data_IF_579684096498
#
_entry.id   IF_579684096498
#
_cell.length_a   1.000
_cell.length_b   1.000
_cell.length_c   1.000
_cell.angle_alpha   90.00
_cell.angle_beta   90.00
_cell.angle_gamma   90.00
#
_symmetry.space_group_name_H-M   'P 1'
#
loop_
_entity.id
_entity.type
_entity.pdbx_description
1 polymer ?
#
# COMPACT_ATOMS: atom_id res chain seq x y z
N UNK A 1 20.72 19.21 -18.08
CA UNK A 1 19.59 19.37 -18.06
C UNK A 1 18.65 19.53 -16.63
N UNK A 2 17.70 20.78 -16.32
CA UNK A 2 17.16 20.07 -15.42
C UNK A 2 16.89 19.27 -14.88
N UNK A 3 16.70 18.25 -14.08
CA UNK A 3 15.79 16.84 -13.65
C UNK A 3 14.59 16.99 -13.85
N UNK A 4 13.70 16.79 -14.53
CA UNK A 4 12.48 16.76 -14.69
C UNK A 4 11.39 15.80 -14.03
N UNK A 5 11.79 16.43 -12.54
CA UNK A 5 10.67 15.43 -11.33
C UNK A 5 9.54 16.35 -11.47
N UNK A 6 8.24 15.71 -11.37
CA UNK A 6 7.03 15.58 -11.26
C UNK A 6 6.18 14.91 -10.04
N UNK A 7 5.10 15.25 -9.55
CA UNK A 7 4.71 14.26 -8.62
C UNK A 7 3.49 14.47 -8.78
N UNK A 8 2.71 13.27 -8.26
CA UNK A 8 1.12 12.97 -8.62
C UNK A 8 0.69 12.27 -6.92
N UNK A 9 0.14 13.27 -6.63
CA UNK A 9 -1.29 12.56 -4.99
C UNK A 9 -2.25 11.95 -5.57
N UNK A 10 -1.70 10.75 -4.80
CA UNK A 10 -2.77 9.37 -4.95
C UNK A 10 -4.01 9.38 -3.91
N UNK A 11 -3.97 10.34 -2.92
CA UNK A 11 -4.85 10.20 -2.04
C UNK A 11 -3.87 9.59 -0.75
N UNK A 12 -4.75 8.76 0.84
CA UNK A 12 -4.36 8.69 1.67
C UNK A 12 -4.86 7.47 1.78
N UNK A 13 -5.82 7.15 1.13
CA UNK A 13 -6.90 5.46 1.30
C UNK A 13 -7.86 5.35 0.35
N UNK A 14 -8.10 3.81 0.15
CA UNK A 14 -9.43 3.74 -0.87
C UNK A 14 -10.24 4.88 -1.20
N UNK A 15 -10.92 4.95 -2.42
CA UNK A 15 -12.00 5.98 -2.12
C UNK A 15 -13.56 6.12 -1.82
N UNK A 16 -13.50 4.57 -1.98
CA UNK A 16 -15.35 4.42 -0.90
C UNK A 16 -14.67 3.67 0.62
N UNK A 17 -13.91 4.10 1.16
CA UNK A 17 -13.47 3.28 2.24
C UNK A 17 -13.66 4.14 3.68
N UNK A 18 -13.71 4.49 4.80
CA UNK A 18 -14.13 5.39 5.71
C UNK A 18 -12.18 5.69 5.88
N UNK A 19 -11.84 7.00 5.72
CA UNK A 19 -10.69 7.58 6.06
C UNK A 19 -10.45 8.21 7.17
N UNK A 20 -9.46 8.60 7.56
CA UNK A 20 -9.22 9.08 9.15
C UNK A 20 -8.80 10.62 8.84
N UNK A 21 -10.01 11.25 9.64
CA UNK A 21 -10.74 12.71 9.76
C UNK A 21 -9.44 13.81 10.34
N UNK A 22 -9.30 14.63 10.64
CA UNK A 22 -8.20 15.79 11.04
C UNK A 22 -9.62 16.17 11.94
N UNK A 23 -9.47 15.83 13.21
CA UNK A 23 -10.31 16.62 14.44
C UNK A 23 -11.35 15.36 14.82
N UNK A 24 -11.20 14.31 14.19
CA UNK A 24 -12.41 13.53 14.86
C UNK A 24 -11.77 12.00 14.94
N UNK A 25 -10.46 11.81 14.09
CA UNK A 25 -10.22 10.31 14.30
C UNK A 25 -8.89 10.40 15.42
N UNK A 26 -9.50 9.23 16.46
CA UNK A 26 -8.47 9.58 17.81
C UNK A 26 -7.06 9.47 17.50
N UNK A 27 -5.82 9.76 18.16
CA UNK A 27 -4.43 9.65 17.43
C UNK A 27 -4.62 9.73 15.58
N UNK A 28 -4.85 10.91 15.11
CA UNK A 28 -5.08 10.94 13.92
C UNK A 28 -3.87 11.36 13.00
N UNK A 29 -2.61 11.47 13.73
CA UNK A 29 -1.41 11.67 13.23
C UNK A 29 -0.88 10.21 12.95
N UNK A 30 -1.21 9.27 13.82
CA UNK A 30 -0.93 8.19 13.97
C UNK A 30 -0.97 7.02 12.51
N UNK A 31 -2.92 7.72 13.50
CA UNK A 31 -3.72 6.19 12.48
C UNK A 31 -4.05 6.71 10.70
N UNK A 32 -3.83 8.09 10.35
CA UNK A 32 -3.54 8.46 8.95
C UNK A 32 -2.13 8.28 8.24
N UNK A 33 -0.85 7.99 9.54
CA UNK A 33 0.27 7.69 8.41
C UNK A 33 -0.08 6.44 8.54
N UNK A 34 -0.70 5.38 9.18
CA UNK A 34 -0.84 3.85 9.25
C UNK A 34 -1.77 4.04 7.94
N UNK A 35 -2.58 4.51 7.35
CA UNK A 35 -3.58 4.09 6.49
C UNK A 35 -2.35 4.36 5.05
N UNK A 36 -1.94 5.66 4.89
CA UNK A 36 -1.44 5.30 4.07
C UNK A 36 -0.43 5.09 3.51
N UNK A 37 0.83 4.32 4.97
CA UNK A 37 1.26 3.11 5.03
C UNK A 37 0.49 2.14 3.90
N UNK A 38 -0.64 1.58 4.27
CA UNK A 38 -1.10 0.51 3.69
C UNK A 38 -1.99 0.73 2.80
N UNK A 39 -2.03 2.02 2.29
CA UNK A 39 -2.65 1.93 1.19
C UNK A 39 -1.77 2.48 -0.11
N UNK A 40 -0.52 2.54 0.18
CA UNK A 40 0.79 2.23 -0.69
C UNK A 40 1.22 1.15 -0.87
N UNK A 41 0.83 0.16 0.35
CA UNK A 41 0.92 -1.25 0.03
C UNK A 41 0.05 -2.07 -0.97
N UNK A 42 -0.83 -1.59 -0.50
CA UNK A 42 -2.30 -1.99 -1.53
C UNK A 42 -2.39 -1.75 -3.43
N UNK A 43 -1.53 -0.35 -3.26
CA UNK A 43 -1.75 0.14 -5.03
C UNK A 43 0.09 -0.54 -5.42
N UNK A 44 0.92 -1.13 -4.31
CA UNK A 44 1.76 -1.58 -5.08
C UNK A 44 1.65 -2.93 -5.03
N UNK A 45 0.36 -3.64 -4.65
CA UNK A 45 -0.28 -5.15 -4.43
C UNK A 45 -0.89 -5.51 -5.90
N UNK A 46 -1.39 -3.91 -6.27
CA UNK A 46 -1.85 -4.15 -7.73
C UNK A 46 -1.26 -3.56 -8.65
N UNK A 47 -0.39 -2.65 -8.61
CA UNK A 47 0.10 -2.10 -9.67
C UNK A 47 1.52 -3.03 -9.93
N UNK A 48 1.67 -3.59 -8.97
CA UNK A 48 3.40 -4.17 -8.57
C UNK A 48 4.56 -3.12 -8.63
N UNK A 49 5.16 -3.46 -7.77
CA UNK A 49 7.09 -2.00 -7.44
C UNK A 49 7.51 -1.48 -8.34
N UNK A 50 7.36 -0.58 -7.77
CA UNK A 50 7.39 0.96 -9.11
C UNK A 50 8.55 0.73 -9.67
N UNK A 51 8.34 1.20 -11.33
CA UNK A 51 9.42 1.12 -12.15
C UNK A 51 10.81 1.63 -11.96
N UNK A 52 12.04 1.72 -12.85
CA UNK A 52 12.91 2.91 -12.58
C UNK A 52 12.44 4.06 -13.10
N UNK A 53 12.57 5.39 -11.76
CA UNK A 53 12.52 6.84 -12.44
C UNK A 53 10.95 6.48 -11.73
N UNK A 54 10.18 6.08 -11.01
CA UNK A 54 9.16 6.11 -10.38
C UNK A 54 9.61 5.96 -9.31
N UNK A 55 9.04 6.60 -7.67
CA UNK A 55 8.89 6.24 -6.55
C UNK A 55 8.00 6.78 -6.02
N UNK A 56 7.02 5.31 -4.83
CA UNK A 56 6.48 6.17 -3.79
C UNK A 56 6.65 6.10 -2.48
N UNK A 57 6.05 7.60 -2.34
CA UNK A 57 5.78 8.05 -0.65
C UNK A 57 5.31 8.51 0.31
N UNK A 58 5.15 8.50 1.57
CA UNK A 58 4.37 8.92 2.36
C UNK A 58 4.59 10.40 2.85
N UNK A 59 3.73 11.65 1.88
CA UNK A 59 4.05 12.80 1.78
C UNK A 59 3.26 13.45 3.03
N UNK A 60 3.66 13.68 3.92
CA UNK A 60 3.16 15.06 5.26
C UNK A 60 2.62 16.32 4.25
N UNK A 61 1.57 16.83 4.41
CA UNK A 61 0.72 17.83 3.76
C UNK A 61 0.36 18.99 5.18
N UNK A 62 0.87 19.77 5.73
CA UNK A 62 0.53 21.03 6.61
C UNK A 62 -0.31 21.66 6.39
N UNK A 63 -1.43 21.45 6.63
CA UNK A 63 -2.43 22.85 6.83
C UNK A 63 -2.27 23.47 7.69
N UNK A 64 -3.56 24.41 8.39
CA UNK A 64 -3.71 25.20 9.24
C UNK A 64 -4.51 24.75 10.28
N UNK A 65 -5.07 23.50 10.06
CA UNK A 65 -5.96 22.72 10.89
C UNK A 65 -5.30 21.49 11.45
N UNK A 66 -3.77 21.53 10.58
CA UNK A 66 -3.31 20.26 10.80
C UNK A 66 -2.09 19.66 10.08
N UNK A 67 -1.65 18.33 10.11
CA UNK A 67 -0.73 17.69 9.22
C UNK A 67 -1.06 16.25 8.41
N UNK A 68 -1.93 16.79 7.69
CA UNK A 68 -2.41 14.59 7.08
C UNK A 68 -1.05 14.18 6.04
N UNK A 69 -1.40 12.83 6.04
CA UNK A 69 -0.44 12.40 4.99
C UNK A 69 -1.12 11.45 3.61
N UNK A 70 -0.58 11.39 2.54
CA UNK A 70 -0.90 10.78 1.11
C UNK A 70 -0.07 10.17 0.93
N UNK A 71 -0.05 9.42 -0.19
CA UNK A 71 0.65 8.32 -0.78
C UNK A 71 0.40 9.66 -2.24
N UNK A 72 2.14 10.04 -2.23
CA UNK A 72 2.64 10.82 -3.69
C UNK A 72 3.95 9.57 -4.49
N UNK A 73 3.23 9.75 -5.54
CA UNK A 73 4.70 9.35 -6.67
C UNK A 73 5.31 10.10 -6.96
N UNK A 74 6.74 9.68 -6.63
CA UNK A 74 7.33 11.06 -7.56
C UNK A 74 8.11 10.60 -9.04
N UNK A 75 8.18 11.01 -10.16
CA UNK A 75 8.78 10.52 -10.93
C UNK A 75 10.02 11.67 -12.09
N UNK A 76 10.33 10.80 -12.54
CA UNK A 76 11.48 11.23 -13.33
C UNK A 76 11.69 10.62 -14.62
N UNK A 77 11.14 11.68 -15.79
CA UNK A 77 10.91 11.20 -17.01
C UNK A 77 11.88 10.50 -17.77
N UNK A 78 13.44 11.03 -17.19
CA UNK A 78 14.81 10.78 -18.11
C UNK A 78 14.89 8.80 -17.89
N UNK A 79 14.45 8.78 -16.96
CA UNK A 79 14.45 6.87 -16.46
C UNK A 79 13.51 6.22 -17.13
N UNK A 80 12.23 6.88 -17.99
CA UNK A 80 11.09 6.05 -18.45
C UNK A 80 11.77 5.22 -19.61
N UNK A 81 11.29 3.79 -19.44
CA UNK A 81 11.30 2.64 -20.41
C UNK A 81 10.76 2.40 -21.23
N UNK A 82 9.36 3.01 -21.22
CA UNK A 82 7.94 2.92 -21.49
C UNK A 82 6.89 2.22 -21.22
N UNK A 83 7.48 1.66 -19.60
CA UNK A 83 6.36 2.10 -18.44
C UNK A 83 5.81 2.67 -17.72
N UNK A 84 6.25 4.02 -17.66
CA UNK A 84 5.43 5.13 -16.49
C UNK A 84 4.26 5.29 -16.65
N UNK A 85 3.63 5.36 -17.87
CA UNK A 85 2.57 5.90 -18.37
C UNK A 85 1.55 4.64 -18.19
N UNK A 86 1.32 3.57 -18.36
CA UNK A 86 0.87 2.20 -17.62
C UNK A 86 0.65 2.16 -16.28
N UNK A 87 1.93 2.39 -15.38
CA UNK A 87 1.70 2.06 -14.41
C UNK A 87 1.42 3.36 -13.72
N UNK A 88 1.45 4.95 -13.92
CA UNK A 88 1.04 5.89 -13.13
C UNK A 88 -0.29 5.87 -13.27
N UNK A 89 -1.22 5.10 -14.26
CA UNK A 89 -2.50 5.20 -14.77
C UNK A 89 -3.16 4.30 -13.85
N UNK A 90 -2.53 2.97 -13.96
CA UNK A 90 -2.87 2.17 -12.65
C UNK A 90 -3.34 2.75 -11.37
N UNK A 91 -2.12 3.65 -11.06
CA UNK A 91 -2.05 4.33 -9.34
C UNK A 91 -2.89 5.40 -9.55
N UNK A 92 -3.40 5.91 -10.28
CA UNK A 92 -4.52 7.32 -10.68
C UNK A 92 -5.77 6.83 -10.27
N UNK A 93 -5.95 5.38 -11.17
CA UNK A 93 -7.22 4.66 -11.34
C UNK A 93 -7.65 4.38 -9.78
N UNK A 94 -6.11 3.98 -8.75
CA UNK A 94 -6.37 3.89 -7.77
C UNK A 94 -7.25 2.50 -6.99
N UNK A 95 -7.88 2.58 -6.00
CA UNK A 95 -8.79 1.18 -5.66
C UNK A 95 -9.96 1.86 -4.36
N UNK A 96 -11.00 1.16 -5.05
CA UNK A 96 -12.54 1.78 -4.37
C UNK A 96 -12.52 1.42 -3.06
N UNK A 97 -11.80 0.18 -2.68
CA UNK A 97 -11.93 -1.07 -1.30
C UNK A 97 -10.82 -1.65 -1.06
N UNK A 98 -10.44 -1.94 0.16
CA UNK A 98 -9.24 -2.41 0.87
C UNK A 98 -9.28 -3.96 0.29
N UNK A 99 -10.28 -4.95 0.02
CA UNK A 99 -10.52 -6.04 -0.56
C UNK A 99 -9.70 -5.99 -2.56
N UNK A 100 -10.23 -5.15 -2.76
CA UNK A 100 -9.99 -4.77 -4.31
C UNK A 100 -7.84 -5.53 -4.55
N UNK A 101 -7.11 -4.90 -3.15
CA UNK A 101 -5.70 -5.46 -2.93
C UNK A 101 -5.74 -7.08 -1.99
N UNK A 102 -6.91 -7.10 -1.41
CA UNK A 102 -6.49 -8.39 -0.78
C UNK A 102 -5.85 -7.75 0.54
N UNK A 103 -6.23 -6.64 0.96
CA UNK A 103 -6.60 -6.02 2.21
C UNK A 103 -7.71 -6.45 2.95
N UNK A 104 -8.14 -7.36 4.33
CA UNK A 104 -9.44 -6.89 5.47
C UNK A 104 -9.12 -4.87 5.59
N UNK A 105 -10.51 -4.24 5.81
CA UNK A 105 -9.88 -3.27 6.09
C UNK A 105 -9.82 -3.08 7.40
N UNK A 106 -8.79 -2.14 7.89
CA UNK A 106 -7.17 -1.82 8.87
C UNK A 106 -8.40 -1.63 9.85
N UNK A 107 -8.13 -1.92 11.13
CA UNK A 107 -8.73 -1.69 12.65
C UNK A 107 -7.92 -0.95 13.67
N UNK A 108 -8.02 -0.13 12.86
CA UNK A 108 -7.48 1.63 13.44
C UNK A 108 -7.39 1.91 14.61
N UNK A 109 -8.88 1.75 15.26
CA UNK A 109 -8.86 1.77 16.23
C UNK A 109 -7.99 1.19 17.38
N UNK A 110 -7.40 0.06 17.12
CA UNK A 110 -6.09 -0.72 17.83
C UNK A 110 -4.40 0.22 17.70
N UNK A 111 -4.55 1.32 16.80
CA UNK A 111 -3.17 1.95 17.04
C UNK A 111 -3.42 3.24 18.36
N UNK A 112 -2.82 3.04 19.23
CA UNK A 112 -2.69 3.88 20.37
C UNK A 112 -1.56 4.68 20.83
N UNK A 113 -0.48 3.72 20.22
CA UNK A 113 0.88 4.36 19.96
C UNK A 113 1.51 4.31 19.12
N UNK A 114 2.70 5.23 18.92
CA UNK A 114 3.57 5.59 17.91
C UNK A 114 4.09 4.38 17.36
N UNK A 115 4.85 3.61 18.88
CA UNK A 115 5.16 1.96 18.75
C UNK A 115 5.20 1.09 18.05
N UNK A 116 3.81 0.77 18.06
CA UNK A 116 2.87 0.25 17.13
C UNK A 116 2.87 0.32 15.77
N UNK A 117 3.05 1.31 15.23
CA UNK A 117 2.91 1.98 13.63
C UNK A 117 3.62 0.61 12.91
N UNK A 118 5.22 0.26 13.04
CA UNK A 118 5.64 -0.54 12.30
C UNK A 118 4.94 -2.17 12.20
N UNK A 119 4.47 -2.55 13.29
CA UNK A 119 3.96 -3.98 13.74
C UNK A 119 2.51 -4.14 13.16
N UNK A 120 1.64 -3.22 13.09
CA UNK A 120 0.53 -2.82 12.20
C UNK A 120 0.70 -2.83 10.92
N UNK A 121 1.24 -2.07 10.59
CA UNK A 121 1.36 -2.26 9.08
C UNK A 121 2.08 -3.57 8.69
N UNK A 122 2.73 -4.20 9.66
CA UNK A 122 3.59 -5.33 8.98
C UNK A 122 2.56 -6.96 8.77
N UNK A 123 1.75 -6.44 9.87
CA UNK A 123 0.30 -7.35 10.41
C UNK A 123 -0.54 -7.32 9.06
N UNK A 124 -1.29 -6.23 8.81
CA UNK A 124 -1.90 -6.32 7.71
C UNK A 124 -1.53 -6.78 6.85
N UNK A 125 -0.11 -6.35 5.78
CA UNK A 125 0.55 -6.55 4.74
C UNK A 125 0.87 -8.47 4.82
N UNK A 126 1.29 -9.50 6.05
CA UNK A 126 1.19 -9.93 6.34
C UNK A 126 -0.34 -11.34 6.44
N UNK A 127 -1.40 -10.44 6.65
CA UNK A 127 -2.55 -10.63 6.06
C UNK A 127 -3.34 -10.78 4.91
N UNK A 128 -2.89 -9.70 4.10
CA UNK A 128 -2.96 -9.31 2.65
C UNK A 128 -2.34 -10.66 1.79
N UNK A 129 -1.33 -10.97 2.47
CA UNK A 129 -0.36 -12.15 1.37
C UNK A 129 -1.57 -13.50 2.23
N UNK A 130 -1.61 -13.65 3.11
CA UNK A 130 -2.69 -15.06 4.00
C UNK A 130 -3.84 -14.99 2.94
N UNK A 131 -4.44 -14.04 2.92
CA UNK A 131 -5.85 -13.70 2.18
C UNK A 131 -5.53 -14.35 0.52
N UNK A 132 -4.29 -13.31 0.01
CA UNK A 132 -3.95 -13.73 -1.20
C UNK A 132 -3.44 -15.02 -1.88
N UNK A 133 -2.57 -15.58 -1.17
CA UNK A 133 -2.27 -17.41 -0.99
C UNK A 133 -2.86 -17.76 -1.98
N UNK A 134 -2.07 -18.46 -2.98
CA UNK A 134 -2.49 -20.14 -4.00
C UNK A 134 -2.92 -20.96 -2.64
N UNK A 135 -4.20 -22.11 -3.38
CA UNK A 135 -4.13 -23.12 -2.52
C UNK A 135 -2.90 -24.34 -2.81
N UNK A 136 -2.82 -25.05 -1.87
CA UNK A 136 -2.24 -26.93 -2.12
C UNK A 136 -1.99 -26.98 -3.36
N UNK A 137 -2.23 -26.38 -4.44
CA UNK A 137 -2.37 -26.94 -5.29
C UNK A 137 -1.68 -25.62 -6.45
N UNK A 138 -0.96 -24.65 -5.78
CA UNK A 138 -0.29 -23.53 -6.43
C UNK A 138 -1.40 -22.79 -7.02
N UNK A 139 -2.85 -22.91 -7.62
CA UNK A 139 -3.55 -22.35 -7.94
C UNK A 139 -4.55 -21.15 -7.21
N UNK A 140 -4.46 -20.07 -7.76
CA UNK A 140 -5.03 -18.70 -6.85
C UNK A 140 -6.90 -18.58 -6.90
N UNK A 141 -7.46 -18.65 -6.21
CA UNK A 141 -8.86 -17.95 -6.32
C UNK A 141 -9.19 -16.86 -5.71
N UNK A 142 -9.53 -15.69 -6.28
CA UNK A 142 -10.05 -15.86 -7.31
C UNK A 142 -8.77 -15.19 -8.24
N UNK A 143 -8.82 -15.69 -9.30
CA UNK A 143 -7.47 -15.51 -10.28
C UNK A 143 -6.86 -14.33 -10.27
N UNK A 144 -7.48 -13.24 -9.86
CA UNK A 144 -6.89 -12.28 -9.63
C UNK A 144 -5.67 -11.81 -8.44
N UNK A 145 -6.02 -12.23 -7.58
CA UNK A 145 -5.51 -12.59 -6.27
C UNK A 145 -3.95 -13.21 -6.17
N UNK A 146 -3.65 -13.58 -7.78
CA UNK A 146 -2.43 -14.07 -8.22
C UNK A 146 -1.10 -13.38 -8.34
N UNK A 147 -1.13 -12.36 -9.28
CA UNK A 147 -1.42 -11.24 -9.57
C UNK A 147 -0.70 -10.23 -8.33
N UNK A 148 -1.54 -9.90 -7.40
CA UNK A 148 -1.68 -9.17 -5.80
C UNK A 148 -0.93 -9.98 -5.00
N UNK A 149 -0.53 -11.09 -5.09
CA UNK A 149 0.46 -12.22 -3.96
C UNK A 149 1.91 -11.95 -4.06
N UNK A 150 1.97 -12.35 -5.46
CA UNK A 150 3.74 -11.87 -6.17
C UNK A 150 3.70 -10.79 -5.94
N UNK A 151 2.98 -10.03 -5.97
CA UNK A 151 3.59 -8.65 -6.26
C UNK A 151 4.17 -7.93 -4.61
N UNK A 152 3.04 -8.54 -3.42
CA UNK A 152 3.17 -8.16 -2.34
C UNK A 152 4.53 -8.65 -1.47
N UNK A 153 4.31 -10.16 -1.93
CA UNK A 153 5.60 -10.82 -1.59
C UNK A 153 6.87 -10.38 -1.92
N UNK A 154 7.24 -9.93 -3.39
CA UNK A 154 8.09 -9.20 -3.93
C UNK A 154 8.52 -8.11 -3.26
N UNK A 155 7.60 -6.75 -3.03
CA UNK A 155 7.57 -6.22 -2.22
C UNK A 155 7.75 -5.95 -0.50
N UNK A 156 7.25 -6.97 -0.05
CA UNK A 156 7.45 -6.42 1.80
C UNK A 156 7.77 -8.14 1.97
N UNK A 157 9.49 -8.82 1.88
CA UNK A 157 9.98 -9.59 2.37
C UNK A 157 9.68 -10.10 4.00
N UNK A 158 9.51 -9.57 4.55
CA UNK A 158 9.80 -9.29 5.96
C UNK A 158 8.06 -9.34 6.63
N UNK A 159 6.76 -9.18 5.67
CA UNK A 159 5.65 -9.12 5.76
C UNK A 159 5.51 -10.74 5.38
N UNK A 160 6.02 -10.82 4.08
CA UNK A 160 5.89 -12.51 3.42
C UNK A 160 6.49 -13.73 4.99
N UNK A 161 7.75 -13.43 5.38
CA UNK A 161 7.83 -14.44 6.64
C UNK A 161 7.65 -14.50 8.20
N UNK A 162 6.55 -13.22 8.00
CA UNK A 162 5.65 -13.08 9.40
C UNK A 162 4.41 -13.57 8.85
N UNK A 163 4.31 -13.85 7.16
CA UNK A 163 3.12 -14.60 7.25
C UNK A 163 2.80 -16.20 6.77
N UNK A 164 4.09 -16.60 6.53
CA UNK A 164 4.53 -18.28 6.12
C UNK A 164 5.57 -17.88 6.74
N UNK A 165 5.66 -18.25 8.45
CA UNK A 165 7.32 -18.45 8.77
C UNK A 165 7.30 -19.80 8.92
N UNK A 166 8.75 -20.70 9.20
CA UNK A 166 9.03 -21.97 8.91
C UNK A 166 8.37 -22.90 9.87
N UNK A 167 7.42 -23.73 9.30
CA UNK A 167 6.38 -24.48 9.63
C UNK A 167 4.83 -24.62 9.55
N UNK A 168 4.47 -23.41 8.30
CA UNK A 168 3.34 -23.34 7.59
C UNK A 168 4.06 -23.34 5.92
N UNK A 169 4.37 -24.21 5.57
CA UNK A 169 4.99 -24.52 3.95
C UNK A 169 3.57 -25.12 3.14
N UNK A 170 2.48 -24.22 2.81
CA UNK A 170 1.80 -24.32 1.64
C UNK A 170 2.73 -25.73 0.38
N UNK A 171 2.46 -26.86 0.79
CA UNK A 171 2.44 -27.71 -0.68
C UNK A 171 1.94 -27.61 -1.82
#
# INVERSE_FOLDING_TARGET
MAKTNWTLDLGGAPSNEDCAQIGHTPNFAIVNTAEAMLYRAALIGVAGSPPAGISLRIKANAHDFGTYRTVEASVDNEQDDGSHASYLETLETGIAFWHQAGFAPPEFAKLTASDQLAGFVLDAVASALRITRPTSTGAFFPESSGPIHRNLNAAFPEAAQRAFSEGSLPC
#
